data_IF_010463741857
#
_entry.id   IF_010463741857
#
_cell.length_a   1.000
_cell.length_b   1.000
_cell.length_c   1.000
_cell.angle_alpha   90.00
_cell.angle_beta   90.00
_cell.angle_gamma   90.00
#
_symmetry.space_group_name_H-M   'P 1'
#
loop_
_entity.id
_entity.type
_entity.pdbx_description
1 polymer ?
#
# COMPACT_ATOMS: atom_id res chain seq x y z
N UNK A 1 -0.27 -11.90 -9.50
CA UNK A 1 0.17 -11.31 -11.19
C UNK A 1 0.91 -12.72 -11.97
N UNK A 2 0.70 -14.27 -11.57
CA UNK A 2 1.14 -15.03 -12.51
C UNK A 2 1.18 -15.05 -14.20
N UNK A 3 -0.44 -14.42 -14.73
CA UNK A 3 -0.36 -14.51 -15.68
C UNK A 3 0.99 -13.06 -16.50
N UNK A 4 0.43 -12.40 -15.54
CA UNK A 4 1.66 -11.76 -16.16
C UNK A 4 3.19 -11.68 -15.95
N UNK A 5 3.69 -12.47 -15.21
CA UNK A 5 5.16 -13.05 -14.93
C UNK A 5 5.01 -14.58 -16.24
N UNK A 6 4.03 -15.05 -16.81
CA UNK A 6 4.42 -16.25 -17.71
C UNK A 6 4.27 -15.13 -18.71
N UNK A 7 3.72 -14.18 -19.15
CA UNK A 7 3.19 -14.02 -20.90
C UNK A 7 4.18 -12.58 -20.68
N UNK A 8 3.95 -12.22 -19.97
CA UNK A 8 5.30 -10.55 -19.97
C UNK A 8 5.77 -10.19 -18.74
N UNK A 9 7.26 -11.71 -18.71
CA UNK A 9 8.25 -11.29 -17.79
C UNK A 9 8.73 -10.46 -17.84
N UNK A 10 9.43 -9.63 -18.50
CA UNK A 10 10.15 -8.41 -18.78
C UNK A 10 9.15 -7.20 -18.01
N UNK A 11 7.99 -7.35 -18.11
CA UNK A 11 7.10 -6.28 -17.79
C UNK A 11 6.66 -6.61 -15.83
N UNK A 12 6.84 -7.75 -15.95
CA UNK A 12 6.53 -8.31 -14.59
C UNK A 12 7.99 -7.82 -13.36
N UNK A 13 8.96 -8.26 -14.21
CA UNK A 13 10.28 -7.62 -13.86
C UNK A 13 10.44 -6.25 -13.18
N UNK A 14 9.75 -5.50 -14.43
CA UNK A 14 10.09 -3.84 -14.37
C UNK A 14 9.02 -3.49 -13.46
N UNK A 15 7.58 -4.04 -13.38
CA UNK A 15 6.99 -3.68 -11.85
C UNK A 15 7.66 -3.68 -10.59
N UNK A 16 8.15 -4.79 -10.40
CA UNK A 16 8.71 -5.45 -9.70
C UNK A 16 10.14 -4.19 -8.81
N UNK A 17 10.69 -3.95 -10.16
CA UNK A 17 11.96 -2.78 -9.66
C UNK A 17 10.92 -1.96 -9.64
N UNK A 18 10.10 -1.58 -10.15
CA UNK A 18 9.72 0.01 -9.76
C UNK A 18 8.90 0.05 -8.04
N UNK A 19 8.63 -1.53 -7.67
CA UNK A 19 8.27 -1.51 -6.27
C UNK A 19 9.54 -1.33 -5.72
N UNK A 20 10.39 -1.77 -5.78
CA UNK A 20 11.22 -2.01 -4.98
C UNK A 20 12.35 -0.42 -4.42
N UNK A 21 12.12 0.71 -6.02
CA UNK A 21 12.63 1.34 -6.24
C UNK A 21 11.64 2.42 -4.92
N UNK A 22 10.11 2.00 -4.71
CA UNK A 22 9.51 3.27 -4.06
C UNK A 22 9.74 2.54 -2.46
N UNK A 23 9.50 1.27 -2.35
CA UNK A 23 9.19 0.68 -1.07
C UNK A 23 10.73 0.95 -0.16
N UNK A 24 10.98 2.00 0.00
CA UNK A 24 12.78 1.80 0.54
C UNK A 24 12.29 3.62 1.19
N UNK A 25 13.83 3.57 2.46
CA UNK A 25 13.91 4.69 3.32
C UNK A 25 14.12 5.77 1.70
N UNK A 26 12.96 7.14 1.99
CA UNK A 26 13.63 8.22 0.73
C UNK A 26 13.15 9.55 1.81
N UNK A 27 12.72 10.28 1.15
CA UNK A 27 12.16 11.53 1.78
C UNK A 27 11.04 11.58 3.03
N UNK A 28 10.58 10.42 2.58
CA UNK A 28 9.64 9.63 3.83
C UNK A 28 10.30 8.45 3.96
N UNK A 29 10.19 7.68 4.91
CA UNK A 29 10.22 6.71 5.80
C UNK A 29 9.85 5.42 5.08
N UNK A 30 9.95 4.10 5.45
CA UNK A 30 9.37 2.88 4.75
C UNK A 30 8.08 2.72 5.87
N UNK A 31 8.40 3.18 7.26
CA UNK A 31 6.86 2.98 7.92
C UNK A 31 5.60 3.61 7.20
N UNK A 32 6.17 5.21 7.01
CA UNK A 32 5.42 6.00 6.13
C UNK A 32 4.54 5.54 5.20
N UNK A 33 5.75 5.09 3.79
CA UNK A 33 5.11 4.59 2.78
C UNK A 33 4.37 3.21 3.05
N UNK A 34 4.82 2.58 3.89
CA UNK A 34 3.47 1.42 3.92
C UNK A 34 2.39 1.63 4.14
N UNK A 35 2.18 2.86 5.40
CA UNK A 35 0.63 3.20 6.11
C UNK A 35 0.08 3.95 4.51
N UNK A 36 0.53 4.89 4.21
CA UNK A 36 0.13 5.09 3.08
C UNK A 36 -0.11 4.30 2.08
N UNK A 37 0.14 3.18 1.45
CA UNK A 37 0.11 2.12 1.28
C UNK A 37 -1.51 1.53 1.45
N UNK A 38 -1.43 1.52 2.74
CA UNK A 38 -2.52 0.57 3.69
C UNK A 38 -3.86 1.68 3.12
N UNK A 39 -3.74 2.91 3.74
CA UNK A 39 -4.38 3.88 2.81
C UNK A 39 -5.28 3.43 1.65
N UNK A 40 -4.16 3.72 1.02
CA UNK A 40 -4.46 3.80 -1.11
C UNK A 40 -5.09 2.66 -1.22
N UNK A 41 -4.73 1.31 -0.26
CA UNK A 41 -5.75 0.05 -0.58
C UNK A 41 -6.80 -0.16 0.00
N UNK A 42 -7.44 0.39 1.28
CA UNK A 42 -8.58 0.65 1.32
C UNK A 42 -9.75 1.49 0.01
N UNK A 43 -9.12 2.21 -0.34
CA UNK A 43 -9.50 3.18 -1.21
C UNK A 43 -10.00 2.43 -2.55
N UNK A 44 -8.68 1.80 -3.27
CA UNK A 44 -9.01 0.65 -3.88
C UNK A 44 -9.41 -0.52 -3.76
N UNK A 45 -10.21 -0.59 -2.47
CA UNK A 45 -10.95 -1.91 -2.34
C UNK A 45 -10.17 -3.51 -2.53
N UNK A 46 -9.18 -3.33 -1.92
CA UNK A 46 -8.36 -4.44 -2.26
C UNK A 46 -7.80 -4.70 -1.29
N UNK A 47 -8.48 -6.20 -0.75
CA UNK A 47 -8.22 -6.41 0.73
C UNK A 47 -7.36 -7.27 1.40
N UNK A 48 -6.49 -7.48 0.13
CA UNK A 48 -5.12 -8.47 -0.41
C UNK A 48 -4.04 -7.60 0.16
N UNK A 49 -4.46 -6.51 -0.90
CA UNK A 49 -3.17 -5.25 -0.63
C UNK A 49 -3.56 -4.61 0.80
N UNK A 50 -4.34 -4.60 1.48
CA UNK A 50 -4.58 -4.04 2.57
C UNK A 50 -3.57 -5.35 4.04
N UNK A 51 -4.09 -6.31 3.73
CA UNK A 51 -3.73 -7.53 4.74
C UNK A 51 -1.92 -6.79 4.55
N UNK A 52 -1.29 -7.48 2.88
CA UNK A 52 0.19 -7.67 2.85
C UNK A 52 0.34 -6.09 3.10
N UNK A 53 -0.10 -4.86 2.74
CA UNK A 53 0.91 -3.89 3.76
C UNK A 53 0.49 -3.36 5.12
N UNK A 54 -0.54 -3.78 5.47
CA UNK A 54 -0.50 -3.47 6.88
C UNK A 54 0.90 -4.50 7.94
N UNK A 55 0.76 -5.57 7.24
CA UNK A 55 1.90 -6.75 7.79
C UNK A 55 3.15 -5.96 7.53
N UNK A 56 3.21 -5.16 6.10
CA UNK A 56 4.87 -4.18 5.74
C UNK A 56 4.88 -3.83 6.95
N UNK A 57 4.00 -2.91 7.00
CA UNK A 57 4.05 -1.70 8.01
C UNK A 57 4.57 -1.82 9.13
N UNK A 58 3.62 -3.09 10.04
CA UNK A 58 4.25 -3.62 11.33
C UNK A 58 5.85 -4.26 11.08
N UNK A 59 6.09 -4.55 10.23
CA UNK A 59 7.49 -4.90 10.06
C UNK A 59 8.55 -3.85 10.13
N UNK A 60 8.01 -2.59 9.31
CA UNK A 60 8.79 -1.45 9.25
C UNK A 60 8.86 -0.46 10.64
N UNK A 61 8.14 -1.67 11.96
CA UNK A 61 8.02 -0.25 12.59
C UNK A 61 6.54 0.17 13.27
N UNK A 62 5.59 0.24 12.46
CA UNK A 62 4.41 0.22 12.57
C UNK A 62 3.22 -0.40 13.93
N UNK A 63 2.83 0.51 14.70
CA UNK A 63 1.65 -0.13 15.35
C UNK A 63 0.37 -0.53 14.86
N UNK A 64 -0.35 -0.85 15.43
CA UNK A 64 -1.86 -1.31 15.54
C UNK A 64 -2.45 -0.07 15.09
N UNK A 65 -2.01 0.68 15.98
CA UNK A 65 -3.14 2.00 16.25
C UNK A 65 -2.45 2.59 14.66
N UNK A 66 -1.08 2.99 14.79
CA UNK A 66 -0.84 3.37 13.75
C UNK A 66 -1.98 3.21 12.71
N UNK A 67 -1.91 1.80 11.82
CA UNK A 67 -2.52 1.32 10.82
C UNK A 67 -3.77 1.50 11.03
N UNK A 68 -4.54 1.59 12.01
CA UNK A 68 -6.03 1.66 12.67
C UNK A 68 -6.25 3.35 12.13
N UNK A 69 -5.59 4.65 12.28
CA UNK A 69 -5.96 5.86 11.41
C UNK A 69 -5.46 6.09 10.48
N UNK A 70 -4.62 5.37 9.55
CA UNK A 70 -4.41 5.39 8.16
C UNK A 70 -5.58 5.02 7.50
N UNK A 71 -6.37 3.98 7.94
CA UNK A 71 -7.33 3.38 7.32
C UNK A 71 -8.49 4.11 7.48
N UNK A 72 -8.66 5.18 8.97
CA UNK A 72 -9.51 5.83 9.08
C UNK A 72 -9.57 7.34 8.64
N UNK A 73 -8.45 7.75 7.87
CA UNK A 73 -8.07 8.93 6.95
C UNK A 73 -8.79 8.54 5.69
N UNK A 74 -8.27 6.80 5.15
CA UNK A 74 -9.00 6.63 4.25
C UNK A 74 -10.64 6.59 4.19
N UNK A 75 -11.20 6.12 5.65
CA UNK A 75 -12.91 5.95 5.20
C UNK A 75 -13.53 7.45 4.78
N UNK A 76 -13.20 8.46 5.57
CA UNK A 76 -13.00 9.43 5.73
C UNK A 76 -13.04 10.38 4.38
N UNK A 77 -12.12 10.34 3.88
CA UNK A 77 -12.02 10.41 2.11
C UNK A 77 -13.02 10.16 1.29
N UNK A 78 -13.62 8.48 1.36
CA UNK A 78 -13.82 8.02 0.90
C UNK A 78 -15.64 8.38 1.47
N UNK A 79 -15.99 8.62 2.39
CA UNK A 79 -17.34 9.51 2.60
C UNK A 79 -17.57 10.55 2.66
N UNK A 80 -16.21 11.39 1.88
CA UNK A 80 -16.28 12.78 1.40
C UNK A 80 -16.31 13.24 -0.01
N UNK A 81 -15.82 11.86 -0.84
CA UNK A 81 -16.37 12.00 -2.02
C UNK A 81 -17.42 11.98 -2.71
N UNK A 82 -18.61 11.33 -1.38
CA UNK A 82 -20.09 11.25 -2.06
C UNK A 82 -20.91 12.07 -1.32
N UNK A 83 -20.35 13.32 -0.99
CA UNK A 83 -20.77 14.21 -0.53
C UNK A 83 -20.86 15.60 -1.10
N UNK A 84 -19.89 16.00 -1.69
CA UNK A 84 -19.17 16.59 -2.99
C UNK A 84 -19.44 16.63 -4.29
#
# INVERSE_FOLDING_TARGET
MSFLSEILPETAEAFGQMRNSIFKDGYLDLKTKELIAVASSVLMRCQFCVDTHSQRAINAGATKEEIADAISVAMFIAAGSQTG
#
